data_IF_762292890746
#
_entry.id   IF_762292890746
#
_cell.length_a   1.000
_cell.length_b   1.000
_cell.length_c   1.000
_cell.angle_alpha   90.00
_cell.angle_beta   90.00
_cell.angle_gamma   90.00
#
_symmetry.space_group_name_H-M   'P 1'
#
loop_
_entity.id
_entity.type
_entity.pdbx_description
1 polymer ?
#
# COMPACT_ATOMS: atom_id res chain seq x y z
N UNK A 1 14.50 10.80 26.78
CA UNK A 1 14.07 10.09 25.95
C UNK A 1 12.94 11.01 25.35
N UNK A 2 13.51 11.61 24.39
CA UNK A 2 11.91 11.99 23.63
C UNK A 2 10.95 11.04 23.36
N UNK A 3 10.01 10.81 23.83
CA UNK A 3 8.59 10.25 23.24
C UNK A 3 8.27 10.62 21.56
N UNK A 4 9.24 10.00 20.89
CA UNK A 4 8.81 10.31 19.29
C UNK A 4 7.06 9.70 19.47
N UNK A 5 6.24 10.39 19.07
CA UNK A 5 4.70 10.40 19.28
C UNK A 5 4.34 9.05 18.04
N UNK A 6 3.88 8.03 18.91
CA UNK A 6 3.41 7.18 17.71
C UNK A 6 2.96 7.09 16.29
N UNK A 7 3.99 6.86 15.44
CA UNK A 7 3.52 7.12 13.78
C UNK A 7 1.97 6.61 14.13
N UNK A 8 1.10 7.20 12.78
CA UNK A 8 -0.33 7.21 12.94
C UNK A 8 -0.91 7.08 11.59
N UNK A 9 -2.01 6.21 11.36
CA UNK A 9 -2.30 5.88 9.75
C UNK A 9 -4.16 6.16 9.98
N UNK A 10 -4.92 6.35 8.97
CA UNK A 10 -5.98 6.04 8.81
C UNK A 10 -6.38 4.68 8.05
N UNK A 11 -7.40 3.95 8.36
CA UNK A 11 -7.60 2.44 7.97
C UNK A 11 -8.20 2.92 6.12
N UNK A 12 -8.49 3.55 5.61
CA UNK A 12 -8.66 3.82 4.63
C UNK A 12 -7.33 4.02 3.79
N UNK A 13 -6.10 4.45 3.62
CA UNK A 13 -5.25 4.41 3.83
C UNK A 13 -4.40 3.28 3.35
N UNK A 14 -4.86 2.19 4.84
CA UNK A 14 -4.50 1.18 4.58
C UNK A 14 -5.27 0.12 3.90
N UNK A 15 -6.71 0.38 3.37
CA UNK A 15 -7.33 0.00 2.50
C UNK A 15 -6.83 0.42 0.82
N UNK A 16 -6.72 1.42 1.11
CA UNK A 16 -6.37 2.12 -0.77
C UNK A 16 -5.07 1.61 -0.84
N UNK A 17 -4.16 0.99 -0.66
CA UNK A 17 -2.70 0.83 -0.63
C UNK A 17 -2.92 -0.59 -1.65
N UNK A 18 -3.54 -1.91 -0.47
CA UNK A 18 -3.44 -3.49 -1.45
C UNK A 18 -4.48 -2.94 -3.17
N UNK A 19 -5.15 -2.06 -2.87
CA UNK A 19 -6.42 -1.95 -3.90
C UNK A 19 -5.50 -1.06 -5.27
N UNK A 20 -4.63 -0.28 -4.73
CA UNK A 20 -3.76 0.10 -5.79
C UNK A 20 -2.62 -0.45 -6.20
N UNK A 21 -2.34 -1.38 -5.27
CA UNK A 21 -1.14 -1.83 -5.89
C UNK A 21 -1.60 -3.31 -6.46
N UNK A 22 -2.69 -3.75 -6.41
CA UNK A 22 -3.39 -5.09 -7.71
C UNK A 22 -3.96 -4.36 -8.38
N UNK A 23 -4.05 -2.73 -8.68
CA UNK A 23 -4.19 -2.22 -10.06
C UNK A 23 -3.29 -2.62 -10.86
N UNK A 24 -1.94 -2.01 -10.12
CA UNK A 24 -0.56 -1.92 -10.62
C UNK A 24 0.20 -3.72 -11.20
N UNK A 25 -0.25 -4.70 -10.35
CA UNK A 25 -0.07 -5.76 -10.36
C UNK A 25 -0.49 -6.03 -12.05
N UNK A 26 -1.94 -5.71 -12.02
CA UNK A 26 -3.02 -6.21 -13.26
C UNK A 26 -2.29 -5.06 -14.68
N UNK A 27 -1.18 -4.34 -14.24
CA UNK A 27 -0.89 -3.30 -15.33
C UNK A 27 -1.73 -2.52 -15.77
N UNK A 28 -3.00 -2.13 -15.31
CA UNK A 28 -4.15 -1.91 -15.36
C UNK A 28 -3.55 -0.24 -15.27
N UNK A 29 -3.60 0.62 -16.66
CA UNK A 29 -3.48 2.41 -16.59
C UNK A 29 -4.23 2.59 -15.65
N UNK A 30 -3.74 4.13 -14.37
CA UNK A 30 -5.02 4.46 -14.18
C UNK A 30 -5.93 5.80 -14.61
N UNK A 31 -5.65 5.76 -16.01
CA UNK A 31 -6.84 6.20 -16.68
C UNK A 31 -7.81 5.12 -17.08
N UNK A 32 -7.62 4.16 -17.98
CA UNK A 32 -8.05 2.96 -18.28
C UNK A 32 -9.34 2.52 -16.86
N UNK A 33 -8.23 2.66 -15.60
CA UNK A 33 -9.41 2.16 -14.28
C UNK A 33 -10.76 3.12 -14.27
N UNK A 34 -10.14 5.15 -14.65
CA UNK A 34 -11.10 5.74 -14.10
C UNK A 34 -12.07 5.79 -14.83
N UNK A 35 -11.78 5.10 -16.14
CA UNK A 35 -13.00 4.86 -17.01
C UNK A 35 -13.88 3.93 -16.59
N UNK A 36 -13.65 2.81 -16.18
CA UNK A 36 -14.41 2.07 -15.60
C UNK A 36 -14.83 2.03 -14.71
N UNK A 37 -14.64 3.16 -13.73
CA UNK A 37 -15.50 3.32 -12.52
C UNK A 37 -16.25 4.96 -12.58
N UNK A 38 -16.64 5.77 -13.92
CA UNK A 38 -16.77 6.81 -14.34
C UNK A 38 -16.35 7.78 -13.47
N UNK A 39 -15.06 7.84 -13.55
CA UNK A 39 -14.22 9.13 -12.73
C UNK A 39 -13.08 9.44 -13.82
N UNK A 40 -13.08 11.16 -13.39
CA UNK A 40 -11.66 11.64 -14.56
C UNK A 40 -10.21 10.74 -13.79
N UNK A 41 -9.32 10.71 -14.70
CA UNK A 41 -8.23 10.10 -14.40
C UNK A 41 -7.78 10.91 -13.86
N UNK A 42 -8.11 12.68 -13.56
CA UNK A 42 -7.32 13.56 -12.14
C UNK A 42 -8.19 13.13 -10.90
N UNK A 43 -9.48 12.67 -11.29
CA UNK A 43 -9.88 12.45 -9.65
C UNK A 43 -9.46 11.12 -9.10
N UNK A 44 -8.94 9.87 -10.19
CA UNK A 44 -8.48 8.85 -9.75
C UNK A 44 -7.22 8.99 -9.15
N UNK A 45 -6.31 10.16 -9.97
CA UNK A 45 -5.28 10.17 -9.17
C UNK A 45 -4.79 10.85 -7.74
N UNK A 46 -6.05 11.98 -7.48
CA UNK A 46 -6.15 12.49 -6.07
C UNK A 46 -6.70 11.31 -4.95
N UNK A 47 -7.36 10.31 -5.88
CA UNK A 47 -7.77 9.45 -4.59
C UNK A 47 -6.75 8.56 -4.47
N UNK A 48 -6.08 7.88 -5.27
CA UNK A 48 -4.68 7.57 -5.27
C UNK A 48 -3.43 7.89 -4.28
N UNK A 49 -3.59 9.16 -4.83
CA UNK A 49 -2.53 9.95 -3.46
C UNK A 49 -3.03 10.20 -2.28
N UNK A 50 -4.17 9.96 -1.81
CA UNK A 50 -4.78 10.18 -0.63
C UNK A 50 -5.45 11.85 -0.47
N UNK A 51 -5.22 12.77 -1.70
CA UNK A 51 -5.84 13.88 -1.74
C UNK A 51 -6.93 13.81 -2.16
N UNK A 52 -7.67 13.16 -2.15
CA UNK A 52 -9.61 12.55 -1.92
C UNK A 52 -9.52 11.26 -1.50
N UNK A 53 -10.83 11.74 -0.64
CA UNK A 53 -11.34 10.50 -0.08
C UNK A 53 -11.66 9.34 -0.79
N UNK A 54 -11.29 8.29 -0.60
CA UNK A 54 -11.74 6.63 -1.18
C UNK A 54 -13.21 6.69 -0.34
N UNK A 55 -14.01 6.74 -1.40
CA UNK A 55 -15.63 6.87 -0.43
C UNK A 55 -15.67 5.06 -0.67
N UNK A 56 -16.83 4.25 -0.30
CA UNK A 56 -17.39 3.33 -0.34
C UNK A 56 -17.65 3.04 -1.60
N UNK A 57 -18.49 3.44 -2.59
CA UNK A 57 -18.91 3.73 -3.95
C UNK A 57 -17.87 3.37 -4.53
N UNK A 58 -16.36 4.26 -4.77
CA UNK A 58 -15.31 4.25 -5.49
C UNK A 58 -15.00 3.19 -5.12
N UNK A 59 -14.62 2.54 -3.52
CA UNK A 59 -13.87 1.25 -3.13
C UNK A 59 -14.70 0.08 -3.97
N UNK A 60 -15.97 -0.18 -3.66
CA UNK A 60 -16.69 -0.95 -4.23
C UNK A 60 -16.95 -0.92 -5.81
N UNK A 61 -16.82 0.22 -6.63
CA UNK A 61 -16.40 0.22 -8.60
C UNK A 61 -14.79 -0.32 -8.48
N UNK A 62 -13.83 0.01 -7.95
CA UNK A 62 -12.08 0.04 -7.64
C UNK A 62 -12.13 -1.82 -7.58
N UNK A 63 -13.17 -2.28 -7.20
CA UNK A 63 -13.01 -3.92 -6.62
C UNK A 63 -13.84 -4.66 -8.01
N UNK A 64 -15.05 -4.17 -8.44
CA UNK A 64 -15.83 -4.73 -9.71
C UNK A 64 -14.87 -4.51 -10.62
N UNK A 65 -14.18 -3.74 -10.80
CA UNK A 65 -13.77 -3.18 -12.32
C UNK A 65 -12.02 -4.07 -12.13
N UNK A 66 -11.61 -4.57 -10.85
CA UNK A 66 -10.48 -5.29 -11.12
C UNK A 66 -11.24 -6.84 -10.95
N UNK A 67 -12.52 -7.25 -11.06
CA UNK A 67 -12.77 -8.45 -10.70
C UNK A 67 -12.30 -9.06 -9.75
N UNK A 68 -12.39 -8.38 -8.43
CA UNK A 68 -12.17 -8.59 -6.64
C UNK A 68 -12.88 -8.67 -6.14
N UNK A 69 -13.16 -9.52 -5.40
CA UNK A 69 -14.30 -9.59 -3.82
C UNK A 69 -13.75 -8.35 -3.14
N UNK A 70 -14.78 -7.46 -2.79
CA UNK A 70 -14.28 -5.88 -1.53
C UNK A 70 -13.80 -7.05 -0.29
N UNK A 71 -14.34 -7.89 0.09
CA UNK A 71 -14.42 -9.17 1.21
C UNK A 71 -12.27 -9.24 1.42
N UNK A 72 -12.31 -9.77 0.07
CA UNK A 72 -10.80 -10.10 -0.12
C UNK A 72 -9.60 -9.16 0.20
N UNK A 73 -10.46 -7.76 0.20
CA UNK A 73 -9.23 -6.65 0.03
C UNK A 73 -9.11 -5.96 1.12
N UNK A 74 -10.61 -6.40 1.87
CA UNK A 74 -10.34 -5.85 3.39
C UNK A 74 -9.82 -6.77 4.46
N UNK A 75 -10.27 -8.05 4.18
CA UNK A 75 -9.31 -8.93 4.71
C UNK A 75 -7.65 -8.63 4.54
N UNK A 76 -7.29 -8.23 3.78
CA UNK A 76 -5.94 -7.62 3.57
C UNK A 76 -5.60 -6.55 4.11
N UNK A 77 -6.81 -5.43 4.31
CA UNK A 77 -5.90 -4.32 4.83
C UNK A 77 -5.98 -4.74 6.62
N UNK A 78 -7.19 -5.82 7.01
CA UNK A 78 -7.04 -5.98 8.17
C UNK A 78 -5.47 -6.66 8.84
N UNK A 79 -5.20 -7.72 7.78
CA UNK A 79 -4.07 -7.94 8.69
C UNK A 79 -2.67 -7.27 7.95
N UNK A 80 -2.28 -5.87 7.53
CA UNK A 80 -1.92 -4.77 7.19
C UNK A 80 -1.74 -4.34 8.62
N UNK A 81 -2.99 -4.13 8.95
CA UNK A 81 -3.48 -3.45 10.05
C UNK A 81 -2.72 -3.93 11.70
N UNK A 82 -3.66 -5.22 11.53
CA UNK A 82 -2.91 -5.86 12.71
C UNK A 82 -0.94 -6.14 12.56
N UNK A 83 -0.48 -5.77 11.43
CA UNK A 83 0.93 -5.51 11.20
C UNK A 83 1.61 -4.38 11.57
N UNK A 84 0.88 -3.45 11.42
CA UNK A 84 1.25 -1.79 11.67
C UNK A 84 1.30 -2.08 13.22
N UNK A 85 0.24 -2.14 13.80
CA UNK A 85 -0.44 -2.49 15.43
C UNK A 85 0.74 -3.23 16.06
N UNK A 86 1.08 -4.10 15.53
CA UNK A 86 2.46 -4.88 16.37
C UNK A 86 3.85 -3.90 15.79
N UNK A 87 4.35 -3.25 14.81
CA UNK A 87 5.00 -2.44 15.18
C UNK A 87 4.40 -1.00 15.88
N UNK A 88 3.72 -0.62 16.81
CA UNK A 88 3.82 0.44 17.02
C UNK A 88 3.09 1.25 16.72
N UNK A 89 2.18 1.12 15.55
CA UNK A 89 1.42 2.21 14.86
C UNK A 89 0.26 2.59 15.70
N UNK A 90 -0.38 3.87 14.98
CA UNK A 90 -1.78 3.85 15.92
C UNK A 90 -2.82 4.20 14.38
N UNK A 91 -3.72 3.30 14.24
CA UNK A 91 -4.65 3.40 13.39
C UNK A 91 -6.14 3.76 13.61
N UNK A 92 -6.15 4.67 13.51
CA UNK A 92 -7.40 5.55 13.50
C UNK A 92 -8.64 5.17 12.20
N UNK A 93 -9.61 4.94 12.96
CA UNK A 93 -10.93 4.65 11.96
C UNK A 93 -11.46 6.06 11.40
N UNK A 94 -11.34 6.94 12.20
CA UNK A 94 -11.27 8.42 11.41
C UNK A 94 -10.71 8.74 10.42
N UNK A 95 -11.70 10.21 9.62
CA UNK A 95 -10.33 10.88 8.45
C UNK A 95 -9.20 11.52 9.34
N UNK A 96 -8.15 11.25 8.64
CA UNK A 96 -6.66 12.37 9.25
C UNK A 96 -6.29 12.94 8.14
N UNK A 97 -5.63 14.23 8.21
CA UNK A 97 -5.42 15.29 7.55
C UNK A 97 -4.36 14.70 6.89
N UNK A 98 -3.74 14.86 5.49
CA UNK A 98 -2.58 14.38 5.06
C UNK A 98 -1.27 14.58 5.46
N UNK A 99 -1.64 15.37 6.28
CA UNK A 99 -0.02 16.15 6.92
C UNK A 99 0.27 15.26 8.32
N UNK A 100 -0.29 14.29 8.74
CA UNK A 100 -0.56 13.32 9.87
C UNK A 100 -0.47 12.14 9.61
N UNK A 101 -0.89 11.68 8.18
CA UNK A 101 -1.52 9.82 7.91
C UNK A 101 0.41 9.85 7.26
N UNK A 102 1.10 9.04 7.97
CA UNK A 102 2.23 9.32 7.74
C UNK A 102 2.73 7.65 7.69
N UNK A 103 1.49 6.95 7.14
CA UNK A 103 1.66 5.69 6.00
C UNK A 103 1.37 5.94 4.67
N UNK A 104 0.65 7.31 4.44
CA UNK A 104 0.40 7.88 2.76
C UNK A 104 1.71 8.94 2.51
N UNK A 105 1.90 9.54 3.87
CA UNK A 105 3.57 10.03 3.47
C UNK A 105 4.73 9.08 2.89
N UNK A 106 4.50 8.08 3.48
CA UNK A 106 5.57 6.50 2.96
C UNK A 106 5.09 6.26 2.12
N UNK A 107 4.02 6.48 1.73
CA UNK A 107 3.81 5.49 0.66
C UNK A 107 4.30 6.40 -1.04
N UNK A 108 3.41 7.98 -0.95
CA UNK A 108 4.12 9.05 -2.11
C UNK A 108 5.74 9.01 -2.23
N UNK A 109 6.64 9.15 -0.98
CA UNK A 109 8.24 8.27 -1.20
C UNK A 109 8.28 7.33 -1.63
N UNK A 110 7.75 6.25 -1.69
CA UNK A 110 7.77 4.24 -2.00
C UNK A 110 7.78 4.41 -3.55
N UNK A 111 6.56 5.40 -3.85
CA UNK A 111 5.88 5.39 -5.49
C UNK A 111 6.87 6.38 -6.24
N UNK A 112 7.10 7.49 -5.53
CA UNK A 112 8.52 8.67 -6.12
C UNK A 112 9.99 7.77 -6.51
N UNK A 113 10.21 6.81 -5.25
CA UNK A 113 11.49 6.10 -4.91
C UNK A 113 12.19 5.77 -6.35
N UNK A 114 13.32 5.68 -6.64
CA UNK A 114 13.95 5.12 -7.49
C UNK A 114 13.88 3.39 -7.60
N UNK A 115 13.71 2.44 -6.55
CA UNK A 115 13.40 1.40 -6.66
C UNK A 115 12.20 0.75 -6.84
N UNK A 116 10.81 2.00 -6.88
CA UNK A 116 9.44 1.61 -7.16
C UNK A 116 9.87 1.74 -8.98
N UNK A 117 10.68 2.82 -9.40
CA UNK A 117 10.68 3.33 -10.65
C UNK A 117 11.15 1.78 -11.51
N UNK A 118 12.39 1.18 -11.27
CA UNK A 118 13.13 0.17 -11.79
C UNK A 118 12.51 -1.18 -11.62
N UNK A 119 11.31 -1.02 -10.62
CA UNK A 119 9.97 -2.50 -10.68
C UNK A 119 9.87 -2.87 -11.64
N UNK A 120 10.11 -4.08 -11.79
CA UNK A 120 9.71 -5.18 -12.81
C UNK A 120 8.31 -5.82 -12.75
N UNK A 121 7.16 -5.50 -13.88
CA UNK A 121 5.88 -5.91 -13.33
C UNK A 121 5.74 -7.63 -13.15
N UNK A 122 6.29 -8.15 -12.36
CA UNK A 122 6.67 -9.60 -11.94
C UNK A 122 5.13 -10.51 -11.77
N UNK A 123 4.10 -10.64 -12.58
CA UNK A 123 2.50 -11.07 -11.88
C UNK A 123 2.64 -12.28 -11.65
N UNK A 124 3.42 -12.80 -13.36
CA UNK A 124 3.15 -14.50 -12.94
C UNK A 124 4.34 -15.49 -11.88
N UNK A 125 4.87 -14.68 -10.79
CA UNK A 125 6.19 -15.25 -10.08
C UNK A 125 6.15 -14.65 -8.99
N UNK A 126 5.09 -13.25 -8.76
CA UNK A 126 5.17 -12.80 -7.31
C UNK A 126 3.72 -13.38 -6.66
N UNK A 127 3.74 -13.50 -5.55
CA UNK A 127 2.18 -13.66 -4.92
C UNK A 127 1.46 -12.11 -4.99
N UNK A 128 0.11 -12.63 -5.20
CA UNK A 128 -0.94 -11.40 -5.05
C UNK A 128 -0.82 -10.73 -4.15
N UNK A 129 -1.20 -9.39 -4.42
CA UNK A 129 -0.79 -8.29 -3.75
C UNK A 129 -1.95 -8.42 -2.73
N UNK A 130 -2.90 -9.29 -2.59
CA UNK A 130 -4.09 -9.98 -1.81
C UNK A 130 -3.70 -10.62 -0.65
N UNK A 131 -2.79 -11.92 -0.79
CA UNK A 131 -2.21 -12.54 -0.13
C UNK A 131 -0.73 -12.19 1.40
N UNK A 132 -0.32 -10.91 0.86
CA UNK A 132 0.23 -10.53 2.05
C UNK A 132 -0.46 -9.82 3.41
N UNK A 133 0.30 -9.53 4.25
CA UNK A 133 1.35 -10.03 4.69
C UNK A 133 1.60 -11.37 5.04
N UNK A 134 2.74 -11.51 4.73
CA UNK A 134 2.95 -13.36 4.61
C UNK A 134 3.84 -13.67 5.75
N UNK A 135 4.09 -13.96 7.07
CA UNK A 135 4.32 -14.29 8.06
C UNK A 135 5.50 -15.69 8.01
N UNK A 136 6.58 -15.21 8.23
CA UNK A 136 7.06 -16.91 8.10
C UNK A 136 7.88 -17.06 9.51
N UNK A 137 8.50 -18.36 10.05
CA UNK A 137 8.81 -19.28 10.69
C UNK A 137 10.00 -18.60 11.64
N UNK A 138 10.74 -18.10 10.72
CA UNK A 138 11.82 -17.34 11.43
C UNK A 138 11.52 -16.01 11.82
N UNK A 139 9.94 -15.72 11.90
CA UNK A 139 9.64 -14.29 12.46
C UNK A 139 10.13 -13.52 11.59
N UNK A 140 10.39 -13.08 9.88
CA UNK A 140 10.43 -12.37 8.77
C UNK A 140 9.25 -12.33 8.22
N UNK A 141 8.92 -10.63 8.21
CA UNK A 141 7.71 -10.58 7.42
C UNK A 141 8.01 -10.04 5.66
N UNK A 142 6.94 -10.57 4.89
CA UNK A 142 7.29 -9.99 3.54
C UNK A 142 5.77 -9.56 3.36
N UNK A 143 5.70 -8.67 2.07
CA UNK A 143 4.42 -8.27 1.21
C UNK A 143 4.91 -7.39 0.30
N UNK A 144 3.47 -6.56 0.11
CA UNK A 144 3.56 -5.59 -0.45
C UNK A 144 4.70 -4.52 0.13
N UNK A 145 5.49 -4.30 -0.82
CA UNK A 145 7.07 -3.31 -0.57
C UNK A 145 6.51 -1.83 -0.06
N UNK A 146 5.30 -1.61 -0.34
CA UNK A 146 4.78 0.28 -0.22
C UNK A 146 4.42 0.10 1.60
N UNK A 147 4.25 -1.23 2.15
CA UNK A 147 4.28 -1.61 3.65
C UNK A 147 5.45 -1.50 4.01
N UNK A 148 6.24 -2.17 3.59
CA UNK A 148 7.78 -2.70 3.81
C UNK A 148 8.76 -1.51 4.30
N UNK A 149 8.21 -0.86 3.05
CA UNK A 149 9.03 0.55 2.95
C UNK A 149 8.76 1.63 4.35
N UNK A 150 7.17 1.79 4.46
CA UNK A 150 6.93 1.86 5.86
C UNK A 150 7.66 1.70 7.12
N UNK A 151 7.87 -0.05 7.44
CA UNK A 151 7.80 -0.65 8.67
C UNK A 151 9.41 -0.72 8.68
N UNK A 152 10.19 -1.28 7.75
CA UNK A 152 11.28 -1.30 7.67
C UNK A 152 12.67 -0.50 7.54
N UNK A 153 13.04 -0.04 7.94
CA UNK A 153 14.31 0.90 7.80
C UNK A 153 15.52 0.66 6.53
N UNK A 154 15.78 -0.87 6.76
CA UNK A 154 16.38 -1.51 5.82
C UNK A 154 15.49 -1.38 4.20
N UNK A 155 14.47 -1.85 4.18
CA UNK A 155 13.17 -1.39 3.37
C UNK A 155 13.75 -0.44 2.42
N UNK A 156 13.09 0.47 3.53
CA UNK A 156 13.40 2.16 2.58
C UNK A 156 14.68 2.47 2.57
N UNK A 157 15.88 2.28 3.08
CA UNK A 157 17.38 2.67 2.27
C UNK A 157 17.38 1.65 0.94
N UNK A 158 16.82 0.36 0.96
CA UNK A 158 17.60 -0.13 -0.28
C UNK A 158 16.57 0.21 -1.69
N UNK A 159 15.25 0.77 -1.57
CA UNK A 159 14.08 1.70 -2.32
C UNK A 159 14.76 2.78 -2.51
N UNK A 160 15.55 3.32 -1.96
CA UNK A 160 16.16 4.72 -2.44
C UNK A 160 17.44 4.79 -2.75
N UNK A 161 18.23 3.77 -2.09
CA UNK A 161 19.50 3.61 -2.92
C UNK A 161 19.65 2.92 -4.07
N UNK A 162 18.50 1.92 -4.49
CA UNK A 162 19.00 1.60 -5.31
C UNK A 162 19.95 0.15 -5.84
N UNK A 163 20.03 -0.57 -4.48
CA UNK A 163 20.76 -1.71 -4.25
C UNK A 163 19.89 -2.82 -4.72
N UNK A 164 20.64 -3.40 -5.74
CA UNK A 164 20.06 -4.83 -6.53
C UNK A 164 20.12 -5.56 -5.53
N UNK A 165 19.02 -5.68 -4.33
CA UNK A 165 18.86 -7.50 -3.73
C UNK A 165 17.51 -7.85 -4.06
N UNK A 166 17.31 -8.39 -4.43
CA UNK A 166 16.11 -9.63 -5.21
C UNK A 166 16.26 -11.14 -4.50
N UNK A 167 15.14 -11.84 -3.56
CA UNK A 167 14.24 -11.12 -2.90
C UNK A 167 14.51 -11.07 -1.32
N UNK A 168 14.38 -10.83 -0.12
CA UNK A 168 14.43 -10.81 0.90
C UNK A 168 15.19 -11.47 1.66
N UNK A 169 16.63 -11.70 1.79
CA UNK A 169 17.29 -12.02 3.76
C UNK A 169 17.13 -10.76 4.78
N UNK A 170 16.29 -10.85 5.51
CA UNK A 170 16.65 -9.88 6.19
C UNK A 170 17.27 -10.77 7.40
N UNK A 171 18.10 -10.94 8.14
CA UNK A 171 18.66 -11.23 9.78
C UNK A 171 17.63 -10.36 10.67
#
# INVERSE_FOLDING_TARGET
MINESPKQTNFTTILLLPTKELRLERGIHQAQLAERIGKSPSSLAKIEAGKSPLTMDVFLAYCGALMVSPSAVMATAERYAALLSSKGWCILQSSLEDKDDDLLKASQEYYSSPGYKRRVNMNNIMPSALNGPIFYQNGNVDGLTVFMFALFPKCKQQQLEVIDQFPFQIN
#
